data_IF_437614618993
#
_entry.id   IF_437614618993
#
_cell.length_a   1.000
_cell.length_b   1.000
_cell.length_c   1.000
_cell.angle_alpha   90.00
_cell.angle_beta   90.00
_cell.angle_gamma   90.00
#
_symmetry.space_group_name_H-M   'P 1'
#
loop_
_entity.id
_entity.type
_entity.pdbx_description
1 polymer ?
#
# COMPACT_ATOMS: atom_id res chain seq x y z
N UNK A 1 8.97 -27.48 38.24
CA UNK A 1 8.72 -26.95 36.76
C UNK A 1 9.10 -26.42 36.21
N UNK A 2 9.94 -26.75 35.25
CA UNK A 2 11.06 -25.88 34.67
C UNK A 2 10.46 -25.02 33.96
N UNK A 3 10.80 -23.53 34.55
CA UNK A 3 9.80 -22.82 33.55
C UNK A 3 11.13 -22.48 32.34
N UNK A 4 10.41 -23.05 30.61
CA UNK A 4 11.20 -23.20 29.66
C UNK A 4 11.13 -21.23 29.37
N UNK A 5 12.25 -20.65 30.03
CA UNK A 5 12.59 -19.05 28.82
C UNK A 5 12.37 -19.25 28.03
N UNK A 6 11.51 -18.53 27.26
CA UNK A 6 10.90 -18.55 25.79
C UNK A 6 12.35 -18.20 25.01
N UNK A 7 12.85 -18.70 24.24
CA UNK A 7 13.57 -19.04 23.35
C UNK A 7 13.65 -17.53 22.26
N UNK A 8 14.14 -16.57 22.17
CA UNK A 8 14.09 -15.24 21.14
C UNK A 8 13.83 -15.43 19.82
N UNK A 9 12.93 -15.18 18.89
CA UNK A 9 12.64 -15.87 17.82
C UNK A 9 13.99 -14.99 16.80
N UNK A 10 14.05 -16.45 16.04
CA UNK A 10 14.89 -16.16 14.87
C UNK A 10 14.90 -15.35 14.01
N UNK A 11 15.77 -14.62 13.45
CA UNK A 11 15.43 -13.56 11.96
C UNK A 11 14.89 -14.37 10.99
N UNK A 12 14.62 -15.75 10.83
CA UNK A 12 13.99 -16.80 9.93
C UNK A 12 12.64 -16.50 10.25
N UNK A 13 12.17 -16.62 11.35
CA UNK A 13 11.50 -16.90 12.12
C UNK A 13 10.20 -15.20 11.78
N UNK A 14 11.26 -14.35 12.04
CA UNK A 14 10.67 -13.03 11.95
C UNK A 14 10.13 -12.44 10.93
N UNK A 15 10.95 -13.31 9.43
CA UNK A 15 10.59 -12.88 8.30
C UNK A 15 9.36 -13.50 7.80
N UNK A 16 9.22 -15.00 8.02
CA UNK A 16 8.09 -15.78 7.50
C UNK A 16 7.13 -15.05 8.27
N UNK A 17 7.03 -15.00 9.41
CA UNK A 17 5.79 -14.51 10.00
C UNK A 17 5.24 -12.87 9.48
N UNK A 18 6.51 -11.93 9.24
CA UNK A 18 5.82 -10.64 8.08
C UNK A 18 5.29 -11.43 6.67
N UNK A 19 6.34 -12.13 6.46
CA UNK A 19 5.47 -12.09 4.74
C UNK A 19 4.20 -13.05 4.94
N UNK A 20 3.96 -13.82 6.22
CA UNK A 20 2.65 -14.17 6.38
C UNK A 20 1.64 -13.25 6.80
N UNK A 21 1.77 -12.41 7.21
CA UNK A 21 0.93 -10.84 7.82
C UNK A 21 0.96 -10.33 6.40
N UNK A 22 1.92 -9.85 6.02
CA UNK A 22 1.93 -9.46 4.56
C UNK A 22 0.84 -9.93 3.31
N UNK A 23 1.20 -10.94 3.45
CA UNK A 23 0.02 -11.42 2.14
C UNK A 23 -1.47 -11.79 2.60
N UNK A 24 -1.76 -11.97 4.06
CA UNK A 24 -3.16 -11.57 4.04
C UNK A 24 -3.45 -10.53 4.23
N UNK A 25 -2.77 -9.29 4.64
CA UNK A 25 -3.19 -8.17 4.38
C UNK A 25 -3.38 -7.80 3.01
N UNK A 26 -2.75 -8.22 2.20
CA UNK A 26 -2.75 -7.89 0.86
C UNK A 26 -3.99 -8.80 0.01
N UNK A 27 -4.12 -9.93 0.53
CA UNK A 27 -5.64 -10.34 0.06
C UNK A 27 -6.98 -9.55 0.55
N UNK A 28 -6.71 -9.44 1.86
CA UNK A 28 -7.96 -8.62 2.53
C UNK A 28 -8.11 -7.28 2.08
N UNK A 29 -6.90 -6.75 1.57
CA UNK A 29 -7.24 -5.28 0.53
C UNK A 29 -7.78 -5.64 -1.01
N UNK A 30 -7.56 -6.61 -1.50
CA UNK A 30 -7.48 -7.18 -2.77
C UNK A 30 -9.52 -7.51 -2.85
N UNK A 31 -9.85 -7.95 -1.54
CA UNK A 31 -11.18 -8.47 -1.66
C UNK A 31 -11.93 -7.09 -1.02
N UNK A 32 -11.39 -6.15 -0.44
CA UNK A 32 -11.96 -4.95 0.22
C UNK A 32 -12.10 -4.01 -1.77
N UNK A 33 -11.00 -4.31 -2.45
CA UNK A 33 -10.65 -3.13 -3.28
C UNK A 33 -12.27 -3.49 -4.74
N UNK A 34 -12.51 -5.17 -4.44
CA UNK A 34 -13.34 -6.15 -5.89
C UNK A 34 -14.60 -4.99 -5.31
N UNK A 35 -15.01 -4.78 -4.39
CA UNK A 35 -15.99 -4.22 -4.19
C UNK A 35 -16.23 -3.32 -4.48
N UNK A 36 -15.60 -1.94 -4.78
CA UNK A 36 -15.48 -1.06 -5.35
C UNK A 36 -15.15 -1.64 -6.98
N UNK A 37 -15.03 -2.83 -7.65
CA UNK A 37 -14.60 -2.74 -9.31
C UNK A 37 -13.39 -2.47 -9.31
N UNK A 38 -12.51 -2.64 -8.53
CA UNK A 38 -10.92 -2.26 -8.60
C UNK A 38 -10.29 -3.76 -8.89
N UNK A 39 -8.99 -3.93 -9.46
CA UNK A 39 -8.34 -4.77 -9.44
C UNK A 39 -7.14 -4.53 -8.38
N UNK A 40 -6.56 -5.33 -7.73
CA UNK A 40 -5.68 -5.22 -6.30
C UNK A 40 -4.72 -4.24 -7.05
N UNK A 41 -4.01 -4.27 -8.20
CA UNK A 41 -3.06 -3.07 -8.50
C UNK A 41 -3.64 -2.11 -8.76
N UNK A 42 -4.88 -2.04 -9.15
CA UNK A 42 -5.26 -0.64 -9.76
C UNK A 42 -5.34 0.42 -8.33
N UNK A 43 -6.16 -0.42 -6.92
CA UNK A 43 -6.10 0.14 -5.70
C UNK A 43 -5.10 0.47 -5.04
N UNK A 44 -4.23 -0.30 -5.64
CA UNK A 44 -2.51 -0.19 -5.13
C UNK A 44 -2.01 1.10 -5.95
N UNK A 45 -2.05 1.24 -6.96
CA UNK A 45 -2.13 2.83 -7.75
C UNK A 45 -2.47 4.02 -6.98
N UNK A 46 -3.98 3.87 -6.41
CA UNK A 46 -4.80 4.88 -6.08
C UNK A 46 -3.91 4.55 -4.39
N UNK A 47 -3.99 4.06 -3.92
CA UNK A 47 -3.32 4.37 -2.92
C UNK A 47 -2.12 4.81 -2.79
N UNK A 48 -1.18 4.95 -3.86
CA UNK A 48 0.08 5.88 -3.79
C UNK A 48 0.39 7.15 -3.82
N UNK A 49 -1.26 7.52 -4.44
CA UNK A 49 -1.57 8.71 -4.74
C UNK A 49 -2.23 10.03 -3.58
N UNK A 50 -0.89 10.48 -2.80
CA UNK A 50 -1.05 11.29 -1.47
C UNK A 50 -0.79 12.83 -2.40
N UNK A 51 -0.27 12.33 -3.41
CA UNK A 51 0.20 13.89 -4.38
C UNK A 51 0.40 13.66 -5.84
N UNK A 52 0.80 14.37 -6.51
CA UNK A 52 1.24 13.81 -8.08
C UNK A 52 2.28 12.76 -8.14
N UNK A 53 2.40 12.03 -8.87
CA UNK A 53 3.38 11.15 -8.94
C UNK A 53 3.83 10.88 -10.85
N UNK A 54 4.81 10.89 -10.85
CA UNK A 54 5.52 10.61 -12.82
C UNK A 54 5.18 8.96 -13.00
N UNK A 55 4.86 9.23 -14.11
CA UNK A 55 4.46 7.60 -14.44
C UNK A 55 5.87 6.41 -14.03
N UNK A 56 6.63 6.84 -14.01
CA UNK A 56 8.02 5.84 -13.58
C UNK A 56 7.96 5.82 -12.33
N UNK A 57 7.45 7.21 -11.60
CA UNK A 57 7.81 6.62 -9.78
C UNK A 57 6.80 5.74 -9.64
N UNK A 58 5.42 5.47 -10.22
CA UNK A 58 4.18 4.61 -9.79
C UNK A 58 5.04 2.99 -10.38
N UNK A 59 6.02 2.94 -11.64
CA UNK A 59 6.61 1.52 -12.09
C UNK A 59 7.42 1.04 -10.81
N UNK A 60 8.25 1.83 -10.21
CA UNK A 60 9.30 1.52 -9.05
C UNK A 60 8.20 1.38 -8.15
N UNK A 61 7.10 1.62 -7.66
CA UNK A 61 6.47 1.60 -6.41
C UNK A 61 5.88 0.16 -6.19
N UNK A 62 5.35 0.28 -7.79
CA UNK A 62 4.39 -1.19 -8.00
C UNK A 62 5.29 -2.39 -8.29
N UNK A 63 6.92 -2.13 -8.60
CA UNK A 63 7.64 -3.15 -9.47
C UNK A 63 7.29 -3.90 -10.40
N UNK A 64 6.80 -2.95 -11.39
CA UNK A 64 6.39 -3.75 -12.82
C UNK A 64 6.74 -2.29 -13.85
N UNK A 65 6.78 -3.09 -14.95
CA UNK A 65 7.25 -2.03 -16.08
C UNK A 65 6.04 -1.06 -16.65
N UNK A 66 6.89 0.13 -17.03
CA UNK A 66 6.09 1.43 -17.59
C UNK A 66 4.99 1.02 -17.88
N UNK A 67 4.91 -0.03 -19.20
CA UNK A 67 4.07 -0.69 -20.11
C UNK A 67 2.72 -0.93 -19.17
N UNK A 68 2.90 -1.81 -18.35
CA UNK A 68 1.73 -2.62 -17.63
C UNK A 68 1.18 -0.84 -16.35
N UNK A 69 2.30 -0.08 -16.05
CA UNK A 69 1.65 1.15 -15.36
C UNK A 69 0.44 2.14 -16.65
N UNK A 70 1.39 1.94 -17.39
CA UNK A 70 0.25 2.65 -18.84
C UNK A 70 -0.74 2.42 -18.59
N UNK A 71 -1.62 0.82 -18.73
CA UNK A 71 -2.36 0.68 -18.83
C UNK A 71 -3.58 0.30 -17.57
N UNK A 72 -3.03 0.46 -16.75
CA UNK A 72 -3.55 0.54 -15.21
C UNK A 72 -3.90 2.42 -15.68
N UNK A 73 -3.12 2.68 -15.26
CA UNK A 73 -3.75 4.34 -15.30
C UNK A 73 -4.64 4.58 -16.44
N UNK A 74 -4.80 4.43 -17.31
CA UNK A 74 -5.50 4.48 -18.66
C UNK A 74 -7.11 3.98 -17.82
N UNK A 75 -6.87 2.74 -17.54
CA UNK A 75 -8.16 2.71 -17.11
C UNK A 75 -9.13 3.20 -15.69
N UNK A 76 -8.02 2.97 -14.70
CA UNK A 76 -8.34 4.21 -14.24
C UNK A 76 -8.61 6.26 -14.42
N UNK A 77 -8.65 6.38 -15.67
CA UNK A 77 -8.56 7.47 -16.12
C UNK A 77 -9.83 7.76 -16.69
N UNK A 78 -10.14 6.29 -17.55
CA UNK A 78 -11.50 6.08 -18.00
C UNK A 78 -12.58 5.86 -16.91
N UNK A 79 -12.20 5.49 -15.77
CA UNK A 79 -13.04 6.00 -14.74
C UNK A 79 -13.05 7.13 -14.00
N UNK A 80 -12.53 8.19 -14.50
CA UNK A 80 -12.29 9.28 -14.01
C UNK A 80 -12.12 9.41 -12.08
N UNK A 81 -11.06 8.35 -11.61
CA UNK A 81 -10.28 8.07 -10.73
C UNK A 81 -9.09 9.11 -10.77
N UNK A 82 -8.45 8.80 -11.23
CA UNK A 82 -6.88 9.78 -11.78
C UNK A 82 -7.10 10.61 -12.70
N UNK A 83 -6.11 11.73 -13.45
CA UNK A 83 -5.98 12.43 -14.56
C UNK A 83 -4.53 12.29 -14.23
N UNK A 84 -4.13 12.47 -15.26
CA UNK A 84 -3.13 12.87 -15.88
C UNK A 84 -2.40 14.71 -15.99
N UNK A 85 -1.98 15.02 -15.52
CA UNK A 85 -1.05 16.72 -15.29
C UNK A 85 0.40 17.17 -15.61
N UNK A 86 0.44 18.03 -16.58
CA UNK A 86 1.53 18.34 -16.65
C UNK A 86 2.69 18.35 -15.24
N UNK A 87 3.97 18.37 -15.07
CA UNK A 87 4.23 18.50 -13.95
C UNK A 87 4.98 20.13 -14.36
N UNK A 88 4.59 20.79 -13.27
CA UNK A 88 4.60 22.25 -13.21
C UNK A 88 6.61 22.92 -13.64
N UNK A 89 7.51 21.98 -13.22
CA UNK A 89 8.45 22.69 -13.53
C UNK A 89 9.18 21.72 -14.91
N UNK A 90 8.39 20.72 -15.29
CA UNK A 90 9.18 20.08 -16.66
C UNK A 90 7.75 19.66 -17.63
N UNK A 91 7.01 20.31 -18.50
CA UNK A 91 6.32 20.30 -19.19
C UNK A 91 6.31 18.70 -19.84
N UNK A 92 7.33 18.19 -19.87
CA UNK A 92 7.44 16.82 -20.82
C UNK A 92 6.79 15.67 -19.81
N UNK A 93 7.21 16.28 -18.34
CA UNK A 93 6.85 14.78 -17.22
C UNK A 93 5.49 14.81 -17.22
N UNK A 94 4.05 13.71 -17.26
CA UNK A 94 3.34 13.70 -16.77
C UNK A 94 3.33 13.08 -15.26
N UNK A 95 3.15 13.93 -14.51
CA UNK A 95 2.05 13.29 -13.35
C UNK A 95 0.52 12.49 -13.05
N UNK A 96 0.34 11.99 -12.50
CA UNK A 96 -0.71 10.79 -12.17
C UNK A 96 -1.31 11.56 -11.07
N UNK A 97 -2.41 11.99 -10.63
CA UNK A 97 -3.08 12.61 -9.47
C UNK A 97 -4.69 11.77 -9.11
N UNK A 98 -4.66 11.52 -8.10
CA UNK A 98 -6.12 10.97 -7.82
C UNK A 98 -6.97 12.39 -7.61
N UNK A 99 -8.07 11.52 -8.31
CA UNK A 99 -9.59 12.84 -8.09
C UNK A 99 -9.92 12.58 -7.35
N UNK A 100 -10.71 13.33 -6.54
CA UNK A 100 -11.46 13.04 -5.16
C UNK A 100 -12.61 11.90 -5.46
N UNK A 101 -13.40 12.01 -6.40
CA UNK A 101 -13.55 10.27 -6.85
C UNK A 101 -12.17 8.88 -6.10
N UNK A 102 -11.60 9.03 -7.09
CA UNK A 102 -10.68 8.31 -6.56
C UNK A 102 -9.74 8.19 -4.98
N UNK A 103 -10.07 8.99 -4.46
CA UNK A 103 -9.66 9.52 -3.55
C UNK A 103 -10.50 8.88 -2.16
N UNK A 104 -11.94 9.21 -2.78
CA UNK A 104 -13.08 8.71 -1.83
C UNK A 104 -13.39 7.09 -1.83
N UNK A 105 -12.84 6.56 -3.38
CA UNK A 105 -12.83 5.18 -3.38
C UNK A 105 -11.50 4.49 -1.99
N UNK A 106 -10.46 4.79 -2.04
CA UNK A 106 -9.55 4.16 -1.52
C UNK A 106 -9.55 4.54 -0.44
N UNK A 107 -10.08 5.32 0.37
CA UNK A 107 -10.89 5.78 1.45
C UNK A 107 -11.70 4.63 2.08
N UNK A 108 -12.47 4.74 1.37
CA UNK A 108 -13.71 3.10 1.74
C UNK A 108 -12.92 2.30 1.52
N UNK A 109 -12.11 1.86 0.59
CA UNK A 109 -11.34 0.77 0.73
C UNK A 109 -10.10 0.34 2.22
N UNK A 110 -9.62 1.44 2.70
CA UNK A 110 -9.17 1.23 3.39
C UNK A 110 -10.02 1.04 4.67
N UNK A 111 -10.74 1.84 5.39
CA UNK A 111 -12.31 1.95 6.08
C UNK A 111 -12.42 0.50 6.04
N UNK A 112 -13.14 -0.43 5.00
CA UNK A 112 -13.22 -1.65 5.03
C UNK A 112 -12.11 -2.66 5.27
N UNK A 113 -10.94 -2.56 5.08
CA UNK A 113 -9.94 -2.86 5.32
C UNK A 113 -9.98 -3.18 7.23
N UNK A 114 -9.72 -1.96 7.61
CA UNK A 114 -10.09 -1.70 9.03
C UNK A 114 -11.06 -2.28 10.04
N UNK A 115 -12.05 -2.62 9.33
CA UNK A 115 -13.42 -3.35 9.49
C UNK A 115 -13.27 -4.31 10.06
N UNK A 116 -12.11 -5.43 8.89
CA UNK A 116 -12.29 -6.85 8.89
C UNK A 116 -11.41 -7.40 9.56
N UNK A 117 -10.06 -6.33 9.68
CA UNK A 117 -8.65 -6.73 10.42
C UNK A 117 -8.53 -6.65 12.22
N UNK A 118 -9.60 -7.44 12.54
CA UNK A 118 -9.83 -7.76 14.28
C UNK A 118 -8.71 -8.50 14.46
N UNK A 119 -7.49 -8.82 14.25
CA UNK A 119 -6.44 -9.46 14.94
C UNK A 119 -5.50 -8.07 15.43
N UNK A 120 -5.66 -6.64 14.92
CA UNK A 120 -5.26 -5.66 15.48
C UNK A 120 -6.01 -5.26 16.62
N UNK A 121 -7.32 -5.88 16.85
CA UNK A 121 -8.26 -5.00 17.76
C UNK A 121 -7.78 -5.80 19.09
N UNK A 122 -6.74 -6.68 19.15
CA UNK A 122 -6.45 -7.71 20.64
C UNK A 122 -5.34 -7.14 20.76
N UNK A 123 -4.82 -5.95 20.34
CA UNK A 123 -3.57 -5.85 20.77
C UNK A 123 -4.02 -4.16 22.04
N UNK A 124 -3.48 -3.76 22.90
CA UNK A 124 -4.03 -3.23 23.84
C UNK A 124 -3.29 -1.81 23.65
N UNK A 125 -3.33 -1.12 23.73
CA UNK A 125 -2.85 0.40 23.71
C UNK A 125 -1.29 0.56 23.58
N UNK A 126 -0.55 -0.19 24.57
CA UNK A 126 0.93 -0.24 24.40
C UNK A 126 1.43 -1.17 23.34
N UNK A 127 0.73 -2.17 23.83
CA UNK A 127 1.31 -3.45 22.35
C UNK A 127 1.22 -2.62 20.78
N UNK A 128 0.45 -1.87 20.84
CA UNK A 128 -0.21 -1.13 19.21
C UNK A 128 1.56 -0.35 19.08
N UNK A 129 1.36 0.62 20.28
CA UNK A 129 2.59 1.49 19.82
C UNK A 129 3.87 0.93 19.66
N UNK A 130 3.97 -0.23 20.72
CA UNK A 130 5.89 -1.01 20.37
C UNK A 130 5.63 -1.69 18.89
N UNK A 131 4.85 -2.35 18.88
CA UNK A 131 4.21 -2.91 17.62
C UNK A 131 4.60 -1.71 16.26
N UNK A 132 3.96 -1.06 15.93
CA UNK A 132 4.44 0.24 15.36
C UNK A 132 5.90 1.01 14.85
N UNK A 133 6.85 1.66 16.64
CA UNK A 133 7.68 1.69 16.56
C UNK A 133 8.44 0.66 15.81
N UNK A 134 8.34 -0.51 16.57
CA UNK A 134 9.58 -2.09 15.91
C UNK A 134 9.52 -2.11 14.28
N UNK A 135 7.78 -1.84 13.71
CA UNK A 135 7.61 -2.14 12.28
C UNK A 135 7.71 -0.80 11.61
N UNK A 136 7.79 0.44 11.97
CA UNK A 136 8.46 1.60 11.26
C UNK A 136 10.39 1.61 11.35
N UNK A 137 10.78 1.20 12.35
CA UNK A 137 12.27 0.42 12.20
C UNK A 137 12.87 -0.22 11.38
N UNK A 138 11.73 -1.05 10.72
CA UNK A 138 12.42 -2.12 9.79
C UNK A 138 11.25 -1.88 8.82
N UNK A 139 10.88 -0.50 8.47
CA UNK A 139 10.56 -0.29 6.91
C UNK A 139 11.55 0.27 6.23
N UNK A 140 11.56 -0.14 4.95
CA UNK A 140 12.40 -0.07 3.62
C UNK A 140 12.75 1.11 3.80
N UNK A 141 13.89 1.64 3.83
CA UNK A 141 14.50 3.49 3.33
C UNK A 141 14.16 2.92 2.12
N UNK A 142 13.16 3.84 1.41
CA UNK A 142 13.24 4.56 -0.21
C UNK A 142 14.63 5.20 0.10
N UNK A 143 15.72 5.05 -0.99
CA UNK A 143 16.43 5.31 -1.61
C UNK A 143 16.38 6.37 -2.32
N UNK A 144 16.20 7.78 -2.10
CA UNK A 144 15.91 8.60 -3.26
C UNK A 144 17.26 8.29 -3.79
N UNK A 145 17.51 7.58 -4.79
CA UNK A 145 18.03 7.69 -6.42
C UNK A 145 18.03 8.51 -6.42
N UNK A 146 19.02 9.56 -6.74
CA UNK A 146 19.28 10.67 -6.97
C UNK A 146 19.62 10.72 -9.11
#
# INVERSE_FOLDING_TARGET
MSATTPTAPTKLELLELLAAIGTAQWRDFAAAAAHYGLTSTQARVLAQLNGPLPMRGLATLLVCDASNVTGIVDRLEARELVRREADPSDRRVKNVVATEAGREIIRRVREEMQATHGALDTLDETESATLYALLERLRPTMEKDA
#
